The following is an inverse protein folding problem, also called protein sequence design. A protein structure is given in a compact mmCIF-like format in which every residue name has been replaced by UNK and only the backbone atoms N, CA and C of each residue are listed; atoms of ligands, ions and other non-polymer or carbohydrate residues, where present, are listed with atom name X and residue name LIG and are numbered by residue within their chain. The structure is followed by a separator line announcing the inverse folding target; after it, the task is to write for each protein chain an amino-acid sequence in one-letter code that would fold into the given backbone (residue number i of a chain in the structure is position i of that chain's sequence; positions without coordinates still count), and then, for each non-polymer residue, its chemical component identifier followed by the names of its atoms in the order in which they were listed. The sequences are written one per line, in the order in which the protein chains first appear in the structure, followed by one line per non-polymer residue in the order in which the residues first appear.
data_IF_919926591946
#
_entry.id   IF_919926591946
#
_cell.length_a   1.000
_cell.length_b   1.000
_cell.length_c   1.000
_cell.angle_alpha   90.00
_cell.angle_beta   90.00
_cell.angle_gamma   90.00
#
_symmetry.space_group_name_H-M   'P 1'
#
loop_
_entity.id
_entity.type
_entity.pdbx_description
1 polymer ?
#
# COMPACT_ATOMS: atom_id res chain seq x y z
N UNK A 1 -37.47 65.08 -13.99
CA UNK A 1 -36.64 64.02 -13.79
C UNK A 1 -36.62 62.92 -14.78
N UNK A 2 -36.66 62.41 -15.99
CA UNK A 2 -36.76 61.19 -16.50
C UNK A 2 -36.83 59.62 -16.32
N UNK A 3 -37.87 58.97 -16.15
CA UNK A 3 -37.91 57.73 -15.90
C UNK A 3 -37.95 57.26 -17.25
N UNK A 4 -36.55 56.39 -17.45
CA UNK A 4 -36.35 55.31 -18.81
C UNK A 4 -37.20 53.99 -18.46
N UNK A 5 -38.10 53.48 -19.22
CA UNK A 5 -38.55 52.53 -19.15
C UNK A 5 -37.97 51.70 -20.15
N UNK A 6 -37.43 50.14 -19.93
CA UNK A 6 -36.61 49.68 -20.64
C UNK A 6 -37.62 48.24 -21.05
N UNK A 7 -38.05 48.28 -22.40
CA UNK A 7 -38.62 47.82 -23.20
C UNK A 7 -37.62 46.51 -24.09
N UNK A 8 -37.09 45.66 -23.60
CA UNK A 8 -36.77 44.49 -24.00
C UNK A 8 -37.27 43.01 -23.60
N UNK A 9 -38.98 42.53 -24.13
CA UNK A 9 -38.89 41.19 -23.37
C UNK A 9 -39.89 41.28 -24.29
N UNK A 10 -40.36 41.38 -25.67
CA UNK A 10 -41.36 40.94 -26.56
C UNK A 10 -40.74 40.52 -27.89
N UNK A 11 -40.05 39.46 -27.49
CA UNK A 11 -39.26 38.67 -29.14
C UNK A 11 -40.15 36.92 -29.46
N UNK A 12 -40.56 36.49 -28.32
CA UNK A 12 -40.41 34.98 -28.06
C UNK A 12 -41.98 34.61 -28.09
N UNK A 13 -42.94 35.16 -28.66
CA UNK A 13 -44.19 34.74 -28.66
C UNK A 13 -45.20 34.74 -29.74
N UNK A 14 -44.42 33.96 -31.00
CA UNK A 14 -44.87 33.92 -32.23
C UNK A 14 -44.08 32.67 -33.05
N UNK A 15 -44.33 32.08 -32.56
CA UNK A 15 -43.73 30.59 -32.87
C UNK A 15 -45.03 29.70 -33.07
N UNK A 16 -44.90 29.01 -33.95
CA UNK A 16 -46.61 28.32 -34.41
C UNK A 16 -46.39 27.33 -33.29
N UNK A 17 -47.17 26.92 -32.53
CA UNK A 17 -47.63 25.88 -31.31
C UNK A 17 -46.78 24.38 -31.92
N UNK A 18 -47.18 24.05 -33.32
CA UNK A 18 -46.72 22.54 -34.00
C UNK A 18 -45.09 22.42 -33.94
N UNK A 19 -44.37 24.09 -34.14
CA UNK A 19 -43.12 23.62 -33.90
C UNK A 19 -42.20 23.45 -32.29
N UNK A 20 -43.34 24.44 -31.50
CA UNK A 20 -42.95 23.92 -30.40
C UNK A 20 -43.20 22.67 -29.77
N UNK A 21 -44.09 21.77 -30.56
CA UNK A 21 -44.27 20.01 -29.56
C UNK A 21 -42.90 19.73 -30.24
N UNK A 22 -42.26 19.87 -31.67
CA UNK A 22 -41.15 19.41 -31.94
C UNK A 22 -40.10 19.53 -31.26
N UNK A 23 -40.23 20.90 -30.96
CA UNK A 23 -38.52 21.31 -30.17
C UNK A 23 -38.45 20.20 -28.53
N UNK A 24 -39.88 20.84 -27.67
CA UNK A 24 -39.87 19.88 -26.96
C UNK A 24 -39.62 18.55 -26.74
N UNK A 25 -40.49 17.43 -27.99
CA UNK A 25 -40.10 15.97 -28.50
C UNK A 25 -38.45 16.00 -27.96
N UNK A 26 -37.58 16.83 -28.79
CA UNK A 26 -36.27 16.84 -29.07
C UNK A 26 -35.31 16.78 -27.84
N UNK A 27 -36.09 17.61 -27.04
CA UNK A 27 -35.47 18.13 -25.65
C UNK A 27 -35.76 16.60 -24.69
N UNK A 28 -36.66 16.20 -24.73
CA UNK A 28 -37.16 15.14 -23.89
C UNK A 28 -36.28 13.91 -24.17
N UNK A 29 -36.11 13.55 -25.56
CA UNK A 29 -35.16 12.42 -26.01
C UNK A 29 -33.14 12.76 -25.75
N UNK A 30 -32.77 14.03 -25.91
CA UNK A 30 -31.79 14.16 -25.67
C UNK A 30 -31.13 13.92 -24.15
N UNK A 31 -32.52 13.93 -23.43
CA UNK A 31 -32.21 14.15 -21.65
C UNK A 31 -32.21 12.36 -21.15
N UNK A 32 -33.21 11.64 -22.13
CA UNK A 32 -33.31 10.62 -21.96
C UNK A 32 -31.85 9.71 -22.16
N UNK A 33 -31.27 9.98 -23.88
CA UNK A 33 -29.66 9.45 -23.84
C UNK A 33 -28.83 9.73 -23.09
N UNK A 34 -29.20 11.11 -22.72
CA UNK A 34 -28.08 11.44 -21.99
C UNK A 34 -27.99 10.78 -20.30
N UNK A 35 -29.10 10.80 -19.85
CA UNK A 35 -29.50 9.76 -18.51
C UNK A 35 -28.80 8.07 -19.27
N UNK A 36 -29.40 7.91 -19.83
CA UNK A 36 -28.92 6.34 -20.56
C UNK A 36 -27.30 6.16 -20.38
N UNK A 37 -26.86 7.22 -21.05
CA UNK A 37 -25.31 7.22 -20.92
C UNK A 37 -24.90 7.19 -19.42
N UNK A 38 -25.18 8.11 -18.25
CA UNK A 38 -24.76 7.63 -17.42
C UNK A 38 -24.95 6.62 -16.51
N UNK A 39 -25.98 6.44 -16.84
CA UNK A 39 -26.43 4.81 -16.36
C UNK A 39 -25.21 3.86 -16.57
N UNK A 40 -25.24 3.80 -17.54
CA UNK A 40 -24.10 2.97 -17.98
C UNK A 40 -22.65 2.87 -17.52
N UNK A 41 -22.37 4.08 -17.66
CA UNK A 41 -20.91 4.49 -17.09
C UNK A 41 -20.96 4.36 -15.56
N UNK A 42 -22.29 4.68 -15.10
CA UNK A 42 -21.99 4.17 -13.11
C UNK A 42 -21.89 2.59 -13.47
N UNK A 43 -23.01 1.82 -14.50
CA UNK A 43 -22.81 0.35 -13.89
C UNK A 43 -21.37 -0.15 -14.30
N UNK A 44 -20.87 0.74 -15.81
CA UNK A 44 -19.36 -0.26 -15.99
C UNK A 44 -18.26 0.28 -14.45
N UNK A 45 -18.52 1.09 -13.99
CA UNK A 45 -17.77 1.35 -13.19
C UNK A 45 -18.48 0.72 -11.47
N UNK A 46 -19.19 -0.24 -11.65
CA UNK A 46 -19.82 -0.82 -10.78
C UNK A 46 -18.97 -2.22 -10.94
N UNK A 47 -19.04 -2.77 -11.42
CA UNK A 47 -18.16 -4.10 -11.11
C UNK A 47 -17.29 -4.16 -9.58
N UNK A 48 -17.69 -4.89 -8.97
CA UNK A 48 -16.86 -4.60 -7.61
C UNK A 48 -16.00 -5.58 -7.15
N UNK A 49 -15.59 -6.65 -7.76
CA UNK A 49 -14.91 -7.93 -7.91
C UNK A 49 -13.79 -7.54 -8.49
N UNK A 50 -13.40 -6.25 -9.25
CA UNK A 50 -12.11 -6.06 -10.48
C UNK A 50 -11.85 -4.56 -9.19
N UNK A 51 -12.56 -4.04 -8.83
CA UNK A 51 -12.10 -2.57 -8.13
C UNK A 51 -11.40 -2.78 -6.33
N UNK A 52 -12.30 -4.10 -5.98
CA UNK A 52 -11.59 -4.37 -4.73
C UNK A 52 -10.16 -5.12 -4.74
N UNK A 53 -9.80 -5.86 -6.24
CA UNK A 53 -8.78 -6.53 -6.28
C UNK A 53 -7.43 -5.40 -6.69
N UNK A 54 -7.88 -4.55 -7.25
CA UNK A 54 -6.79 -3.34 -7.72
C UNK A 54 -6.60 -2.61 -6.31
N UNK A 55 -7.18 -2.56 -5.84
CA UNK A 55 -6.95 -1.68 -4.44
C UNK A 55 -6.07 -2.54 -3.32
N UNK A 56 -6.79 -3.91 -3.07
CA UNK A 56 -6.24 -4.80 -2.40
C UNK A 56 -4.26 -4.89 -2.75
N UNK A 57 -4.28 -5.01 -3.71
CA UNK A 57 -2.96 -5.33 -4.33
C UNK A 57 -1.88 -3.70 -4.64
N UNK A 58 -2.42 -3.07 -4.48
CA UNK A 58 -2.23 -1.61 -4.67
C UNK A 58 -1.73 -1.01 -3.40
N UNK A 59 -2.58 -1.22 -1.91
CA UNK A 59 -2.17 -1.56 -1.07
C UNK A 59 -1.06 -2.14 -0.71
N UNK A 60 -1.23 -3.35 -0.94
CA UNK A 60 0.02 -4.29 -0.46
C UNK A 60 1.43 -3.80 -1.01
N UNK A 61 1.18 -3.37 -2.11
CA UNK A 61 2.40 -2.87 -2.94
C UNK A 61 2.79 -1.82 -2.01
N UNK A 62 1.82 -0.81 -1.86
CA UNK A 62 2.44 0.36 -1.51
C UNK A 62 3.13 0.71 0.09
N UNK A 63 2.23 -0.08 1.05
CA UNK A 63 2.20 -0.61 2.02
C UNK A 63 4.00 -1.51 2.57
N UNK A 64 4.19 -2.11 1.86
CA UNK A 64 5.52 -3.02 1.25
C UNK A 64 6.46 -1.96 1.46
N UNK A 65 6.52 -1.16 0.44
CA UNK A 65 7.19 0.07 -0.07
C UNK A 65 7.65 0.76 1.04
N UNK A 66 6.89 1.41 1.49
CA UNK A 66 6.28 2.14 2.96
C UNK A 66 7.73 1.28 3.64
N UNK A 67 7.30 0.37 4.23
CA UNK A 67 7.90 -0.73 5.85
C UNK A 67 9.71 -0.75 4.67
N UNK A 68 10.02 -1.05 3.66
CA UNK A 68 11.55 -0.85 3.23
C UNK A 68 11.74 0.39 2.94
N UNK A 69 11.01 1.46 2.89
CA UNK A 69 11.37 3.24 3.22
C UNK A 69 11.33 3.51 4.11
N UNK A 70 11.14 2.95 5.47
CA UNK A 70 11.40 3.57 6.62
C UNK A 70 12.44 3.28 7.38
N UNK A 71 12.93 4.68 8.09
CA UNK A 71 14.19 5.14 8.47
C UNK A 71 13.91 4.89 9.92
N UNK A 72 15.04 4.41 10.69
CA UNK A 72 15.09 4.17 11.88
C UNK A 72 16.10 5.05 12.51
N UNK A 73 15.85 5.34 13.64
CA UNK A 73 16.50 6.93 14.37
C UNK A 73 17.82 6.33 15.20
N UNK A 74 18.92 6.84 15.00
CA UNK A 74 20.65 6.72 15.27
C UNK A 74 20.34 6.39 16.87
N UNK A 75 18.90 7.10 17.39
CA UNK A 75 18.76 6.65 19.26
C UNK A 75 18.31 4.93 19.57
N UNK A 76 17.83 4.56 18.43
CA UNK A 76 17.45 3.12 18.14
C UNK A 76 18.30 2.37 18.03
N UNK A 77 18.74 2.29 17.18
CA UNK A 77 19.65 1.63 15.72
C UNK A 77 21.17 2.08 16.18
N UNK A 78 22.57 1.38 16.68
CA UNK A 78 24.06 1.95 16.07
C UNK A 78 24.58 0.82 15.67
N UNK A 79 25.47 1.32 14.43
CA UNK A 79 26.64 0.11 14.50
C UNK A 79 27.68 0.77 13.82
N UNK A 80 28.60 0.25 13.02
CA UNK A 80 29.72 0.70 12.98
C UNK A 80 29.93 1.86 11.68
N UNK A 81 29.01 1.87 10.63
CA UNK A 81 29.19 3.11 10.09
C UNK A 81 28.42 4.16 10.72
N UNK A 82 27.98 4.02 12.10
CA UNK A 82 27.40 5.33 13.04
C UNK A 82 28.76 5.80 13.65
N UNK A 83 30.31 5.45 13.26
CA UNK A 83 30.97 5.61 14.11
C UNK A 83 31.36 7.16 13.65
N UNK A 84 31.13 7.71 12.79
CA UNK A 84 31.91 8.81 12.16
C UNK A 84 30.71 9.95 12.32
N UNK A 85 30.13 10.42 13.51
CA UNK A 85 29.62 11.93 13.25
C UNK A 85 28.12 12.13 12.51
N UNK A 86 28.20 11.44 11.79
CA UNK A 86 26.97 11.68 10.62
C UNK A 86 25.94 10.72 11.19
N UNK A 87 24.58 11.64 11.96
CA UNK A 87 23.10 11.24 12.21
C UNK A 87 22.37 10.77 10.83
N UNK A 88 23.07 9.74 9.90
CA UNK A 88 22.66 9.43 8.73
C UNK A 88 21.05 8.53 9.00
N UNK A 89 20.35 8.59 8.83
CA UNK A 89 19.03 8.04 9.42
C UNK A 89 19.28 6.12 8.82
N UNK A 90 19.22 4.82 8.96
CA UNK A 90 19.04 3.95 8.81
C UNK A 90 17.82 3.27 8.11
N UNK A 91 18.42 3.13 6.99
CA UNK A 91 17.20 2.70 5.65
C UNK A 91 17.29 1.02 6.02
N UNK A 92 15.80 0.98 6.29
CA UNK A 92 15.07 -0.35 6.97
C UNK A 92 15.71 -1.26 5.76
N UNK A 93 15.21 -1.30 4.74
CA UNK A 93 15.16 -2.39 3.53
C UNK A 93 16.64 -2.27 2.90
N UNK A 94 17.53 -1.77 3.17
CA UNK A 94 18.62 -1.78 2.49
C UNK A 94 20.14 -2.31 3.32
N UNK A 95 19.51 -1.44 4.79
CA UNK A 95 20.98 -1.74 5.69
C UNK A 95 20.74 -2.96 7.33
N UNK A 96 19.62 -3.07 7.19
CA UNK A 96 18.78 -3.61 8.70
C UNK A 96 18.80 -4.68 7.88
N UNK A 97 18.14 -4.90 6.98
CA UNK A 97 17.82 -6.23 6.18
C UNK A 97 18.68 -7.07 6.02
N UNK A 98 19.92 -6.36 4.97
CA UNK A 98 21.03 -6.58 4.71
C UNK A 98 21.87 -7.24 5.78
N UNK A 99 21.77 -6.44 7.32
CA UNK A 99 22.89 -6.97 8.06
C UNK A 99 22.11 -8.34 8.69
N UNK A 100 20.65 -8.58 8.54
CA UNK A 100 19.46 -9.68 9.44
C UNK A 100 20.59 -10.68 8.34
N UNK A 101 20.29 -10.42 7.30
CA UNK A 101 20.37 -11.49 6.27
C UNK A 101 21.96 -12.08 6.25
N UNK A 102 22.95 -11.19 6.60
CA UNK A 102 24.25 -11.80 6.85
C UNK A 102 24.59 -12.98 8.15
N UNK A 103 23.71 -12.46 8.99
CA UNK A 103 24.06 -12.81 10.40
C UNK A 103 22.88 -13.36 10.83
N UNK A 104 21.74 -13.93 10.18
CA UNK A 104 21.06 -15.39 10.72
C UNK A 104 21.54 -15.82 11.86
N UNK A 105 22.51 -16.75 10.84
CA UNK A 105 22.88 -17.72 11.46
C UNK A 105 24.22 -17.37 12.46
N UNK A 106 24.56 -16.24 12.84
CA UNK A 106 25.45 -15.95 13.58
C UNK A 106 24.81 -14.99 15.13
N UNK A 107 25.01 -15.08 16.08
CA UNK A 107 24.96 -14.27 17.21
C UNK A 107 25.85 -12.45 17.14
N UNK A 108 26.62 -12.13 15.97
CA UNK A 108 26.97 -10.95 16.13
C UNK A 108 26.49 -10.13 15.00
N UNK A 109 25.79 -9.12 15.19
CA UNK A 109 25.48 -8.03 14.17
C UNK A 109 26.41 -6.80 14.27
N UNK A 110 26.50 -6.79 12.71
CA UNK A 110 26.81 -5.13 12.29
C UNK A 110 26.23 -4.54 13.41
N UNK A 111 25.09 -4.18 13.12
CA UNK A 111 24.20 -3.08 13.88
C UNK A 111 23.47 -3.55 15.16
N UNK A 112 23.45 -3.19 16.13
CA UNK A 112 22.76 -3.34 17.59
C UNK A 112 21.43 -2.02 17.45
N UNK A 113 20.47 -2.68 18.20
CA UNK A 113 19.06 -2.02 18.22
C UNK A 113 18.38 -1.97 19.60
N UNK A 114 18.91 -1.51 20.52
CA UNK A 114 18.72 -1.57 21.85
C UNK A 114 17.14 -1.03 21.99
N UNK A 115 16.71 -2.33 22.13
CA UNK A 115 15.11 -2.15 23.32
C UNK A 115 15.06 -1.56 24.44
N UNK A 116 14.35 -0.64 24.60
CA UNK A 116 13.73 -0.27 26.25
C UNK A 116 13.81 -1.47 27.41
N UNK A 117 14.88 -0.80 28.04
CA UNK A 117 15.05 -2.01 28.95
C UNK A 117 16.28 -3.26 28.78
N UNK A 118 16.81 -3.57 27.19
CA UNK A 118 17.89 -4.21 27.24
C UNK A 118 19.25 -3.61 26.50
N UNK A 119 20.00 -3.63 27.33
CA UNK A 119 21.82 -3.00 26.81
C UNK A 119 21.90 -3.94 26.10
N UNK A 120 21.98 -4.88 26.12
CA UNK A 120 22.32 -5.91 25.01
C UNK A 120 21.37 -5.90 23.18
N UNK A 121 20.31 -5.23 23.47
CA UNK A 121 19.23 -4.91 22.30
C UNK A 121 19.54 -6.32 21.54
N UNK A 122 18.28 -6.67 20.91
CA UNK A 122 17.45 -7.52 19.99
C UNK A 122 18.56 -7.69 18.82
N UNK A 123 18.98 -9.07 18.55
CA UNK A 123 19.85 -8.55 16.92
C UNK A 123 18.76 -7.95 15.81
N UNK A 124 19.87 -7.40 14.54
CA UNK A 124 18.89 -6.42 13.75
C UNK A 124 17.84 -6.84 13.40
N UNK A 125 17.61 -9.13 13.07
CA UNK A 125 16.74 -9.54 12.51
C UNK A 125 15.51 -9.37 14.03
N UNK A 126 15.58 -9.50 15.24
CA UNK A 126 14.70 -9.92 15.99
C UNK A 126 14.14 -8.08 16.10
N UNK A 127 14.52 -7.43 16.22
CA UNK A 127 14.54 -5.54 16.23
C UNK A 127 13.36 -5.74 14.62
N UNK A 128 13.76 -5.91 13.53
CA UNK A 128 13.47 -5.94 12.43
C UNK A 128 11.76 -6.51 12.47
N UNK A 129 11.80 -7.73 12.98
CA UNK A 129 10.66 -8.29 13.15
C UNK A 129 9.78 -7.76 14.24
N UNK A 130 10.20 -7.21 15.15
CA UNK A 130 8.94 -6.62 15.84
C UNK A 130 8.73 -5.24 15.32
N UNK A 131 9.75 -4.33 14.80
CA UNK A 131 9.52 -2.96 13.73
C UNK A 131 8.61 -3.33 12.40
N UNK A 132 8.56 -4.46 11.97
CA UNK A 132 7.43 -4.53 10.67
C UNK A 132 6.25 -4.96 11.56
N UNK A 133 6.43 -5.93 12.50
CA UNK A 133 5.16 -6.47 13.23
C UNK A 133 4.05 -4.95 13.66
N UNK A 134 4.88 -3.84 14.45
CA UNK A 134 4.45 -2.96 14.77
C UNK A 134 3.83 -2.07 13.65
N UNK A 135 4.71 -1.81 12.69
CA UNK A 135 4.20 -0.70 11.80
C UNK A 135 2.75 -1.76 10.62
N UNK A 136 2.75 -2.58 10.46
CA UNK A 136 1.95 -3.36 10.14
C UNK A 136 0.48 -3.69 10.84
N UNK A 137 0.49 -3.89 12.58
CA UNK A 137 -0.24 -3.68 13.18
C UNK A 137 -0.92 -2.49 13.62
N UNK A 138 -0.73 -1.49 12.86
CA UNK A 138 -0.83 -0.21 13.35
C UNK A 138 -1.44 0.45 11.58
N UNK A 139 -0.86 -0.02 10.73
CA UNK A 139 -2.31 0.16 9.51
C UNK A 139 -2.65 -1.01 9.28
N UNK A 140 -2.34 -2.01 8.68
CA UNK A 140 -3.42 -2.96 8.14
C UNK A 140 -4.45 -3.50 9.22
N UNK A 141 -3.94 -3.71 10.57
CA UNK A 141 -4.30 -4.16 11.73
C UNK A 141 -5.26 -3.20 11.96
N UNK A 142 -5.25 -2.23 11.96
CA UNK A 142 -6.08 -1.01 12.24
C UNK A 142 -7.34 -1.22 11.25
N UNK A 143 -6.80 -1.07 10.07
CA UNK A 143 -7.71 -1.36 8.90
C UNK A 143 -8.75 -2.85 9.04
N UNK A 144 -8.46 -3.86 10.66
CA UNK A 144 -9.00 -5.18 10.09
C UNK A 144 -8.68 -5.66 8.81
N UNK A 145 -7.66 -6.00 7.62
CA UNK A 145 -7.07 -6.38 7.15
C UNK A 145 -6.33 -8.15 7.83
N UNK A 146 -6.36 -9.14 7.33
CA UNK A 146 -5.43 -10.06 7.55
C UNK A 146 -4.25 -9.94 6.38
N UNK A 147 -2.99 -10.32 6.91
CA UNK A 147 -2.11 -10.30 6.02
C UNK A 147 -1.08 -11.10 6.70
N UNK A 148 0.11 -11.45 6.01
CA UNK A 148 1.22 -12.33 6.25
C UNK A 148 2.13 -11.84 5.43
N UNK A 149 3.31 -11.56 6.37
CA UNK A 149 4.48 -10.94 5.16
C UNK A 149 5.33 -12.12 5.50
N UNK A 150 6.74 -12.27 4.49
CA UNK A 150 7.70 -13.11 4.36
C UNK A 150 8.63 -12.70 3.69
N UNK A 151 10.14 -13.36 4.39
CA UNK A 151 11.16 -12.04 3.91
C UNK A 151 11.97 -13.53 3.77
N UNK A 152 12.36 -13.84 2.72
CA UNK A 152 13.36 -15.46 2.04
C UNK A 152 14.80 -15.10 1.44
N UNK A 153 15.47 -15.84 1.87
CA UNK A 153 17.07 -15.17 1.59
C UNK A 153 17.35 -16.55 0.18
N UNK A 154 17.21 -16.09 -1.01
CA UNK A 154 17.80 -17.02 -2.14
C UNK A 154 18.91 -17.14 -2.33
N UNK A 155 19.47 -18.05 -1.76
CA UNK A 155 21.33 -18.07 -2.17
C UNK A 155 21.47 -19.47 -2.36
N UNK A 156 21.08 -19.68 -3.83
CA UNK A 156 21.23 -20.87 -4.51
C UNK A 156 20.54 -22.52 -3.73
N UNK A 157 20.19 -22.35 -2.68
CA UNK A 157 19.10 -23.15 -2.40
C UNK A 157 17.53 -23.05 -3.07
N UNK A 158 16.93 -24.03 -4.14
CA UNK A 158 15.82 -23.71 -4.55
C UNK A 158 14.68 -23.34 -3.44
N UNK A 159 14.45 -23.53 -2.73
CA UNK A 159 13.37 -23.65 -1.61
C UNK A 159 13.45 -22.02 -0.56
N UNK A 160 14.71 -21.48 -0.69
CA UNK A 160 14.88 -20.31 -0.25
C UNK A 160 15.39 -20.45 1.46
N UNK A 161 15.78 -19.93 2.32
CA UNK A 161 15.33 -19.92 3.85
C UNK A 161 14.94 -18.51 4.32
N UNK A 162 13.88 -18.71 4.93
CA UNK A 162 12.92 -17.90 5.42
C UNK A 162 13.96 -17.14 6.70
N UNK A 163 14.32 -15.56 6.30
CA UNK A 163 14.95 -14.70 7.58
C UNK A 163 14.62 -14.71 9.09
N UNK A 164 13.01 -14.96 9.03
CA UNK A 164 12.17 -14.99 10.04
C UNK A 164 11.76 -16.75 10.60
N UNK A 165 11.78 -16.90 12.19
CA UNK A 165 11.26 -18.14 12.54
C UNK A 165 9.88 -18.63 12.11
N UNK A 166 9.05 -17.39 12.20
CA UNK A 166 7.75 -17.48 11.78
C UNK A 166 7.80 -16.25 10.44
N UNK A 167 6.52 -16.47 9.36
CA UNK A 167 5.87 -15.33 8.62
C UNK A 167 5.03 -14.14 9.44
N UNK A 168 5.21 -13.16 9.38
CA UNK A 168 4.77 -11.58 10.16
C UNK A 168 3.03 -11.66 9.87
N UNK A 169 2.33 -12.05 10.75
CA UNK A 169 1.04 -12.55 10.73
C UNK A 169 -0.05 -11.01 11.57
N UNK A 170 -1.32 -10.80 11.30
CA UNK A 170 -2.27 -10.36 11.89
C UNK A 170 -2.49 -10.71 13.07
N UNK A 171 -2.74 -10.05 14.38
CA UNK A 171 -3.83 -10.81 15.29
C UNK A 171 -4.66 -11.63 14.57
N UNK A 172 -5.36 -11.36 13.99
CA UNK A 172 -6.87 -12.31 13.16
C UNK A 172 -6.24 -13.51 12.42
N UNK A 173 -4.80 -13.42 12.52
CA UNK A 173 -4.55 -14.92 11.87
C UNK A 173 -3.50 -14.38 10.29
N UNK A 174 -2.69 -15.22 9.82
CA UNK A 174 -2.23 -14.93 8.31
C UNK A 174 -3.74 -15.45 7.77
N UNK A 175 -2.99 -15.20 5.88
CA UNK A 175 -3.65 -15.38 4.50
C UNK A 175 -3.89 -17.03 4.44
N UNK A 176 -3.23 -17.75 5.29
CA UNK A 176 -3.38 -19.66 5.56
C UNK A 176 -4.87 -19.83 5.13
N UNK A 177 -4.84 -20.81 4.32
CA UNK A 177 -6.29 -21.37 3.25
C UNK A 177 -6.67 -21.24 1.83
N UNK A 178 -7.27 -22.24 1.75
CA UNK A 178 -8.03 -22.04 0.02
C UNK A 178 -8.64 -20.93 -1.02
N UNK A 179 -9.04 -20.26 0.31
CA UNK A 179 -10.64 -19.22 -0.25
C UNK A 179 -10.74 -17.88 0.27
N UNK A 180 -9.91 -17.45 0.90
CA UNK A 180 -9.94 -16.41 0.73
C UNK A 180 -9.38 -15.22 -0.38
N UNK A 181 -9.86 -14.02 -1.03
CA UNK A 181 -8.86 -13.65 -2.46
C UNK A 181 -7.48 -13.04 -1.27
N UNK A 182 -6.73 -13.89 -2.08
CA UNK A 182 -5.56 -13.20 -1.65
C UNK A 182 -4.67 -12.14 -2.98
N UNK A 183 -4.06 -10.97 -2.68
CA UNK A 183 -3.61 -9.95 -3.33
C UNK A 183 -1.91 -10.11 -2.66
N UNK A 184 -0.87 -9.89 -3.45
CA UNK A 184 0.45 -9.98 -3.39
C UNK A 184 0.48 -9.06 -4.27
N UNK A 185 1.54 -8.21 -3.08
CA UNK A 185 2.66 -7.05 -3.02
C UNK A 185 3.60 -7.47 -4.66
N UNK A 186 3.28 -8.83 -5.04
CA UNK A 186 4.86 -8.83 -5.57
C UNK A 186 6.01 -9.13 -4.80
N UNK A 187 7.08 -9.43 -5.44
CA UNK A 187 8.21 -10.01 -4.65
C UNK A 187 8.82 -8.30 -4.81
N UNK A 188 9.74 -8.12 -3.80
CA UNK A 188 10.73 -6.95 -3.38
C UNK A 188 11.65 -7.33 -3.37
N UNK A 189 12.89 -7.77 -4.66
CA UNK A 189 14.22 -8.41 -4.51
C UNK A 189 15.03 -6.84 -3.55
N UNK A 190 15.70 -7.56 -3.17
CA UNK A 190 17.43 -6.78 -2.62
C UNK A 190 18.38 -7.36 -2.80
N UNK A 191 19.40 -6.97 -3.43
CA UNK A 191 20.44 -7.78 -3.55
C UNK A 191 21.66 -7.48 -2.33
N UNK A 192 21.95 -8.61 -1.84
CA UNK A 192 22.93 -8.35 -0.82
C UNK A 192 24.37 -8.90 -0.84
N UNK A 193 24.76 -8.02 -0.57
CA UNK A 193 26.52 -8.88 -0.72
C UNK A 193 27.30 -9.64 -0.44
N UNK A 194 27.78 -10.76 -0.98
CA UNK A 194 28.12 -11.89 -0.41
C UNK A 194 27.37 -13.23 0.15
N UNK A 195 25.71 -12.57 0.33
CA UNK A 195 24.76 -13.87 0.83
C UNK A 195 23.99 -13.88 -0.25
N UNK A 196 23.62 -13.38 -1.27
CA UNK A 196 22.44 -14.06 -2.36
C UNK A 196 21.35 -12.36 -2.34
N UNK A 197 20.34 -13.02 -2.68
CA UNK A 197 19.01 -12.52 -3.13
C UNK A 197 17.84 -12.41 -1.60
N UNK A 198 17.74 -11.52 -1.02
CA UNK A 198 16.68 -11.26 -0.29
C UNK A 198 15.35 -11.08 -0.88
N UNK A 199 14.27 -11.66 -0.66
CA UNK A 199 12.57 -11.42 -1.85
C UNK A 199 11.92 -10.93 -0.04
N UNK A 200 11.32 -9.78 -0.21
CA UNK A 200 10.32 -9.48 0.96
C UNK A 200 9.07 -9.56 0.25
N UNK A 201 7.68 -10.36 0.44
CA UNK A 201 6.13 -10.29 -0.19
C UNK A 201 5.58 -10.19 1.16
N UNK A 202 4.41 -9.22 0.83
CA UNK A 202 3.28 -8.82 1.63
C UNK A 202 2.01 -9.40 0.81
N UNK A 203 1.26 -10.19 1.63
CA UNK A 203 0.04 -10.74 1.06
C UNK A 203 -1.00 -10.30 2.00
N UNK A 204 -2.64 -10.04 1.57
CA UNK A 204 -3.70 -9.02 2.20
C UNK A 204 -4.57 -10.33 1.52
N UNK A 205 -4.88 -10.11 2.68
CA UNK A 205 -6.64 -11.24 2.85
C UNK A 205 -7.36 -10.59 3.51
N UNK A 206 -9.35 -10.74 2.61
CA UNK A 206 -10.11 -9.96 3.84
C UNK A 206 -10.46 -12.14 4.78
#
# INVERSE_FOLDING_TARGET
MKKGQNKNHRFLTALSRKAQMEIVGLVVIVILISLGMIFMAIFALKNPDSASTFTRKELASSTMAAVLKTTVNHKECYGPLVRENRRVPLKFGRELLEDCARHKDVARFDHNCPLEGDERGPGSCDFLETTITNILANSLGQMGKRYTMTVELISGDPDGTSLFDEPIQSDHGGCLGRRPAKDSSGPFPLQVSGVGLVQSQLIICD
#
